data_IF_697670298321
#
_entry.id   IF_697670298321
#
_cell.length_a   1.000
_cell.length_b   1.000
_cell.length_c   1.000
_cell.angle_alpha   90.00
_cell.angle_beta   90.00
_cell.angle_gamma   90.00
#
_symmetry.space_group_name_H-M   'P 1'
#
loop_
_entity.id
_entity.type
_entity.pdbx_description
1 polymer ?
#
# COMPACT_ATOMS: atom_id res chain seq x y z
N UNK A 1 -9.83 -22.05 4.96
CA UNK A 1 -8.53 -21.90 5.08
C UNK A 1 -8.09 -20.45 4.73
N UNK A 2 -8.81 -19.70 4.06
CA UNK A 2 -8.77 -17.93 4.63
C UNK A 2 -8.74 -17.56 5.67
N UNK A 3 -10.20 -17.58 5.89
CA UNK A 3 -10.45 -17.63 7.41
C UNK A 3 -9.31 -18.02 8.85
N UNK A 4 -9.32 -19.01 8.96
CA UNK A 4 -8.02 -19.24 9.43
C UNK A 4 -6.51 -18.95 9.44
N UNK A 5 -6.44 -18.56 8.40
CA UNK A 5 -4.94 -17.91 8.11
C UNK A 5 -5.69 -16.38 8.79
N UNK A 6 -6.35 -15.70 8.83
CA UNK A 6 -6.47 -14.07 9.05
C UNK A 6 -6.51 -14.39 10.87
N UNK A 7 -7.10 -15.49 11.05
CA UNK A 7 -7.45 -15.34 13.10
C UNK A 7 -6.71 -16.36 13.32
N UNK A 8 -5.98 -17.21 12.69
CA UNK A 8 -4.74 -17.56 13.07
C UNK A 8 -4.97 -19.41 14.75
N UNK A 9 -6.32 -18.97 14.06
CA UNK A 9 -6.94 -20.17 15.20
C UNK A 9 -8.03 -20.74 14.23
N UNK A 10 -8.07 -21.95 15.04
CA UNK A 10 -9.26 -23.07 13.64
C UNK A 10 -10.27 -23.05 14.67
N UNK A 11 -10.52 -22.83 15.78
CA UNK A 11 -11.59 -22.15 16.74
C UNK A 11 -12.37 -21.33 16.32
N UNK A 12 -11.81 -20.29 16.23
CA UNK A 12 -12.05 -18.62 16.47
C UNK A 12 -12.46 -18.35 14.65
N UNK A 13 -12.04 -18.98 13.50
CA UNK A 13 -12.06 -19.04 12.12
C UNK A 13 -13.69 -20.31 12.26
N UNK A 14 -13.83 -21.20 13.16
CA UNK A 14 -15.07 -21.79 12.75
C UNK A 14 -16.07 -21.53 13.67
N UNK A 15 -16.00 -20.68 14.49
CA UNK A 15 -16.86 -19.81 14.67
C UNK A 15 -17.65 -18.56 14.06
N UNK A 16 -16.60 -17.79 13.72
CA UNK A 16 -16.62 -17.21 12.40
C UNK A 16 -17.74 -17.57 10.94
N UNK A 17 -17.44 -18.64 10.86
CA UNK A 17 -17.55 -19.51 9.72
C UNK A 17 -19.26 -20.43 10.26
N UNK A 18 -19.69 -19.78 11.04
CA UNK A 18 -20.63 -20.80 11.85
C UNK A 18 -20.93 -22.28 11.56
N UNK A 19 -19.65 -22.47 11.83
CA UNK A 19 -19.55 -24.02 11.17
C UNK A 19 -18.81 -25.14 13.07
N UNK A 20 -19.12 -26.15 12.93
CA UNK A 20 -18.46 -26.68 14.19
C UNK A 20 -16.88 -26.92 14.00
N UNK A 21 -15.72 -26.91 14.89
CA UNK A 21 -14.41 -26.72 14.74
C UNK A 21 -13.66 -27.78 14.30
N UNK A 22 -14.33 -29.20 14.91
CA UNK A 22 -14.45 -30.27 14.30
C UNK A 22 -14.44 -30.71 12.56
N UNK A 23 -15.60 -29.92 12.05
CA UNK A 23 -15.66 -30.23 10.92
C UNK A 23 -15.06 -29.18 10.05
N UNK A 24 -14.37 -28.25 10.51
CA UNK A 24 -13.59 -27.31 10.09
C UNK A 24 -11.99 -28.23 9.97
N UNK A 25 -11.71 -28.50 11.33
CA UNK A 25 -10.22 -29.38 11.64
C UNK A 25 -10.11 -30.12 10.69
N UNK A 26 -11.70 -31.16 10.32
CA UNK A 26 -11.41 -32.28 9.21
C UNK A 26 -11.47 -31.55 7.98
N UNK A 27 -12.21 -30.60 7.29
CA UNK A 27 -12.18 -29.91 6.10
C UNK A 27 -10.51 -29.90 5.82
N UNK A 28 -9.73 -28.84 6.84
CA UNK A 28 -8.48 -28.76 6.54
C UNK A 28 -7.50 -29.56 6.76
N UNK A 29 -7.82 -30.85 6.73
CA UNK A 29 -6.79 -32.14 6.70
C UNK A 29 -7.18 -32.51 5.20
N UNK A 30 -8.08 -32.86 4.86
CA UNK A 30 -9.01 -33.40 4.00
C UNK A 30 -7.98 -32.48 2.56
N UNK A 31 -8.37 -31.47 2.66
CA UNK A 31 -7.65 -30.44 1.66
C UNK A 31 -6.34 -30.75 1.38
N UNK A 32 -5.60 -30.42 2.50
CA UNK A 32 -3.86 -30.80 2.72
C UNK A 32 -3.81 -31.93 1.96
N UNK A 33 -4.66 -33.32 2.60
CA UNK A 33 -3.92 -34.92 1.75
C UNK A 33 -4.14 -34.56 0.27
N UNK A 34 -5.30 -34.01 -0.12
CA UNK A 34 -5.67 -33.77 -1.63
C UNK A 34 -4.20 -32.95 -2.39
N UNK A 35 -4.49 -31.73 -1.82
CA UNK A 35 -3.32 -30.91 -2.54
C UNK A 35 -1.60 -31.49 -1.93
N UNK A 36 -1.72 -32.39 -1.48
CA UNK A 36 -0.36 -32.95 -1.12
C UNK A 36 0.66 -31.99 -0.32
N UNK A 37 0.17 -31.30 0.31
CA UNK A 37 1.20 -30.32 1.16
C UNK A 37 0.34 -29.59 2.28
N UNK A 38 1.03 -29.79 3.57
CA UNK A 38 0.49 -29.65 5.02
C UNK A 38 0.51 -27.74 4.56
N UNK A 39 -0.69 -27.10 4.81
CA UNK A 39 -1.12 -26.11 4.47
C UNK A 39 -0.65 -25.09 5.86
N UNK A 40 -1.28 -25.51 7.42
CA UNK A 40 -0.62 -25.21 8.64
C UNK A 40 -0.21 -25.81 9.35
N UNK A 41 0.84 -25.27 9.99
CA UNK A 41 1.58 -25.91 11.40
C UNK A 41 0.96 -24.59 12.45
N UNK A 42 0.70 -25.50 13.52
CA UNK A 42 0.69 -24.76 15.08
C UNK A 42 2.09 -24.32 15.42
N UNK A 43 1.88 -23.25 16.33
CA UNK A 43 3.34 -22.74 16.47
C UNK A 43 2.77 -21.82 18.17
N UNK A 44 3.73 -21.59 18.73
CA UNK A 44 3.22 -20.78 20.23
C UNK A 44 2.23 -19.68 19.60
N UNK A 45 2.48 -19.28 18.73
CA UNK A 45 1.52 -17.88 18.27
C UNK A 45 0.17 -18.68 17.80
N UNK A 46 -0.25 -19.86 17.85
CA UNK A 46 -1.34 -20.38 17.53
C UNK A 46 -0.98 -21.43 16.14
N UNK A 47 -1.91 -21.41 15.32
CA UNK A 47 -2.13 -21.79 13.77
C UNK A 47 -1.83 -20.70 12.57
N UNK A 48 -0.52 -20.94 12.16
CA UNK A 48 0.26 -20.14 10.78
C UNK A 48 0.35 -21.35 9.85
N UNK A 49 0.56 -20.36 8.53
CA UNK A 49 0.30 -21.26 7.17
C UNK A 49 1.81 -21.08 7.27
N UNK A 50 2.20 -22.60 6.63
CA UNK A 50 3.58 -23.09 6.01
C UNK A 50 3.90 -22.06 4.78
N UNK A 51 5.44 -22.13 4.34
CA UNK A 51 5.48 -21.82 3.11
C UNK A 51 4.86 -22.10 1.73
N UNK A 52 5.26 -23.32 1.55
CA UNK A 52 3.59 -23.71 0.44
C UNK A 52 2.04 -23.64 0.87
N UNK A 53 1.76 -23.38 1.82
CA UNK A 53 0.76 -22.93 2.76
C UNK A 53 0.43 -21.78 1.79
N UNK A 54 1.26 -20.66 2.23
CA UNK A 54 1.48 -19.32 1.74
C UNK A 54 0.92 -18.89 0.50
N UNK A 55 1.41 -20.08 -0.57
CA UNK A 55 1.39 -19.85 -1.66
C UNK A 55 -0.46 -20.26 -2.14
N UNK A 56 -0.23 -21.52 -1.49
CA UNK A 56 -1.81 -21.85 -2.10
C UNK A 56 -2.99 -21.32 -1.58
N UNK A 57 -3.08 -20.75 -0.26
CA UNK A 57 -3.85 -19.09 0.35
C UNK A 57 -4.06 -18.28 -0.46
N UNK A 58 -2.65 -17.81 -0.74
CA UNK A 58 -2.54 -16.43 -2.13
C UNK A 58 -3.67 -17.10 -3.51
N UNK A 59 -3.32 -18.11 -4.06
CA UNK A 59 -4.44 -18.43 -4.68
C UNK A 59 -6.05 -18.79 -4.64
N UNK A 60 -6.20 -19.17 -2.96
CA UNK A 60 -7.24 -19.75 -2.89
C UNK A 60 -8.20 -18.19 -2.99
N UNK A 61 -7.68 -17.44 -1.93
CA UNK A 61 -7.81 -15.50 -1.72
C UNK A 61 -8.09 -14.92 -3.60
N UNK A 62 -7.23 -15.48 -4.25
CA UNK A 62 -7.79 -15.04 -5.68
C UNK A 62 -8.92 -15.68 -6.55
N UNK A 63 -9.21 -16.55 -6.08
CA UNK A 63 -9.98 -17.56 -6.58
C UNK A 63 -11.50 -17.31 -5.46
N UNK A 64 -11.65 -16.49 -4.54
CA UNK A 64 -12.63 -16.03 -3.79
C UNK A 64 -12.85 -14.71 -4.18
N UNK A 65 -12.03 -13.80 -4.60
CA UNK A 65 -12.21 -12.70 -5.13
C UNK A 65 -12.79 -12.62 -6.50
N UNK A 66 -12.39 -13.70 -7.05
CA UNK A 66 -13.51 -13.92 -8.71
C UNK A 66 -14.60 -14.45 -8.33
N UNK A 67 -15.16 -15.07 -7.44
CA UNK A 67 -16.31 -15.68 -7.67
C UNK A 67 -17.40 -14.69 -6.74
N UNK A 68 -16.66 -13.61 -6.13
CA UNK A 68 -17.13 -12.18 -5.33
C UNK A 68 -17.66 -11.39 -6.82
N UNK A 69 -16.54 -11.60 -7.66
CA UNK A 69 -17.00 -10.52 -9.04
C UNK A 69 -18.09 -10.94 -9.83
N UNK A 70 -18.36 -13.03 -9.54
CA UNK A 70 -18.87 -13.42 -11.00
C UNK A 70 -20.17 -13.17 -9.70
N UNK A 71 -20.70 -13.31 -8.52
CA UNK A 71 -21.79 -12.96 -7.96
C UNK A 71 -22.12 -11.27 -8.06
N UNK A 72 -21.42 -11.12 -7.82
CA UNK A 72 -21.96 -9.37 -7.88
C UNK A 72 -22.14 -9.27 -9.67
N UNK A 73 -21.72 -9.95 -10.69
CA UNK A 73 -22.40 -9.86 -12.31
C UNK A 73 -23.92 -9.93 -11.70
N UNK A 74 -24.27 -11.18 -10.99
CA UNK A 74 -25.60 -11.84 -11.22
C UNK A 74 -26.45 -11.26 -9.94
N UNK A 75 -26.25 -10.28 -9.56
CA UNK A 75 -27.16 -9.99 -7.95
C UNK A 75 -26.87 -8.62 -8.79
N UNK A 76 -28.46 -8.40 -8.98
CA UNK A 76 -29.29 -6.75 -9.60
C UNK A 76 -28.86 -5.58 -8.49
N UNK A 77 -27.40 -5.76 -8.57
CA UNK A 77 -26.85 -4.18 -7.99
C UNK A 77 -27.18 -3.29 -9.43
N UNK A 78 -28.33 -2.68 -9.52
CA UNK A 78 -28.80 -1.70 -10.28
C UNK A 78 -27.70 -1.03 -11.31
N UNK A 79 -27.89 -0.90 -12.01
CA UNK A 79 -27.15 -0.29 -13.81
C UNK A 79 -26.14 0.24 -13.26
N UNK A 80 -25.99 1.08 -12.09
CA UNK A 80 -25.18 2.38 -11.55
C UNK A 80 -24.78 2.30 -10.70
N UNK A 81 -24.14 0.91 -10.60
CA UNK A 81 -23.13 0.78 -9.26
C UNK A 81 -21.65 1.04 -9.37
N UNK A 82 -20.79 1.30 -8.82
CA UNK A 82 -19.60 1.54 -8.71
C UNK A 82 -18.84 1.24 -7.11
N UNK A 83 -18.67 -0.11 -7.71
CA UNK A 83 -17.37 -0.73 -6.86
C UNK A 83 -15.89 -0.75 -7.01
N UNK A 84 -15.44 -0.14 -6.21
CA UNK A 84 -13.79 -0.85 -6.50
C UNK A 84 -12.85 -0.25 -4.76
N UNK A 85 -11.90 -0.93 -4.66
CA UNK A 85 -11.30 -0.92 -3.93
C UNK A 85 -9.45 -0.49 -4.40
N UNK A 86 -8.78 0.61 -3.95
CA UNK A 86 -7.41 1.32 -4.47
C UNK A 86 -6.47 1.58 -3.11
N UNK A 87 -5.49 1.19 -3.65
CA UNK A 87 -4.04 1.79 -2.94
C UNK A 87 -3.47 2.91 -3.43
N UNK A 88 -3.43 3.92 -2.57
CA UNK A 88 -2.30 4.75 -3.12
C UNK A 88 -1.56 5.57 -2.60
N UNK A 89 -0.24 5.92 -3.13
CA UNK A 89 0.43 6.56 -2.29
C UNK A 89 0.11 8.07 -1.23
N UNK A 90 0.77 8.40 -0.49
CA UNK A 90 0.53 9.81 0.28
C UNK A 90 0.88 10.98 -0.74
N UNK A 91 -0.24 10.89 -1.36
CA UNK A 91 -0.21 12.56 -2.34
C UNK A 91 -1.25 13.35 -2.75
N UNK A 92 -1.01 14.35 -2.47
CA UNK A 92 -2.46 15.35 -2.30
C UNK A 92 -3.08 15.37 -3.89
N UNK A 93 -2.14 15.16 -4.94
CA UNK A 93 -2.82 15.34 -6.60
C UNK A 93 -3.39 14.03 -6.53
N UNK A 94 -3.47 12.96 -6.10
CA UNK A 94 -4.01 11.35 -6.59
C UNK A 94 -5.22 11.65 -5.79
N UNK A 95 -5.13 11.83 -4.47
CA UNK A 95 -6.55 12.10 -3.53
C UNK A 95 -7.45 13.18 -4.87
N UNK A 96 -7.19 14.37 -4.88
CA UNK A 96 -7.49 15.62 -5.77
C UNK A 96 -8.30 14.50 -6.97
N UNK A 97 -7.57 13.98 -7.96
CA UNK A 97 -8.05 13.33 -8.61
C UNK A 97 -9.10 12.34 -8.74
N UNK A 98 -8.87 11.19 -7.53
CA UNK A 98 -10.21 10.97 -6.79
C UNK A 98 -11.36 11.62 -6.42
N UNK A 99 -11.24 12.45 -6.18
CA UNK A 99 -12.52 13.63 -5.50
C UNK A 99 -12.93 14.33 -7.12
N UNK A 100 -12.17 14.42 -7.94
CA UNK A 100 -12.62 15.26 -9.29
C UNK A 100 -13.87 13.51 -9.61
N UNK A 101 -13.07 12.54 -9.85
CA UNK A 101 -13.61 11.52 -10.12
C UNK A 101 -14.95 11.09 -9.16
N UNK A 102 -15.27 11.10 -8.15
CA UNK A 102 -16.12 10.68 -7.40
C UNK A 102 -17.48 11.97 -7.82
N UNK A 103 -16.97 13.57 -7.70
CA UNK A 103 -17.85 14.40 -8.29
C UNK A 103 -18.25 14.20 -9.64
N UNK A 104 -17.78 13.89 -10.54
CA UNK A 104 -17.95 13.42 -11.89
C UNK A 104 -19.21 11.91 -11.84
N UNK A 105 -19.58 11.37 -11.12
CA UNK A 105 -19.93 10.18 -10.58
C UNK A 105 -21.98 10.73 -10.89
N UNK A 106 -22.04 11.71 -10.15
CA UNK A 106 -23.56 12.20 -10.04
C UNK A 106 -24.09 11.40 -8.58
N UNK A 107 -25.24 11.99 -8.38
CA UNK A 107 -25.52 11.41 -6.74
C UNK A 107 -27.04 10.47 -7.23
N UNK A 108 -26.38 10.14 -8.71
CA UNK A 108 -27.66 8.68 -9.02
C UNK A 108 -26.89 7.33 -9.15
N UNK A 109 -25.44 7.36 -9.32
CA UNK A 109 -24.47 6.44 -8.87
C UNK A 109 -24.44 5.77 -7.62
N UNK A 110 -24.99 4.19 -7.18
CA UNK A 110 -24.86 3.39 -5.89
C UNK A 110 -23.17 3.28 -5.92
N UNK A 111 -22.15 4.04 -4.91
CA UNK A 111 -20.29 4.00 -4.87
C UNK A 111 -20.40 3.33 -3.43
N UNK A 112 -19.44 2.47 -3.50
CA UNK A 112 -18.74 1.33 -2.78
C UNK A 112 -17.02 1.41 -3.23
N UNK A 113 -16.51 2.80 -2.95
CA UNK A 113 -14.68 3.03 -3.25
C UNK A 113 -14.30 2.58 -1.09
N UNK A 114 -13.67 1.50 -1.21
CA UNK A 114 -12.63 1.42 -0.58
C UNK A 114 -11.04 2.30 -0.74
N UNK A 115 -10.60 2.68 -0.02
CA UNK A 115 -9.37 4.06 0.04
C UNK A 115 -8.09 3.70 0.96
N UNK A 116 -6.69 3.09 0.39
CA UNK A 116 -6.04 3.34 1.82
C UNK A 116 -4.37 3.60 1.26
N UNK A 117 -4.52 4.79 2.11
CA UNK A 117 -2.72 4.88 1.76
C UNK A 117 -1.72 4.25 2.00
N UNK A 118 -0.94 3.74 1.32
CA UNK A 118 0.38 3.03 1.63
C UNK A 118 1.57 3.01 0.90
N UNK A 119 2.50 2.35 1.17
CA UNK A 119 3.93 2.74 0.13
C UNK A 119 3.76 1.54 -1.10
N UNK A 120 4.63 2.07 -2.17
CA UNK A 120 4.63 1.02 -3.08
C UNK A 120 4.82 -0.51 -3.15
N UNK A 121 5.66 -0.63 -2.27
CA UNK A 121 5.88 -2.57 -2.24
C UNK A 121 4.56 -3.11 -1.35
N UNK A 122 3.58 -2.97 -0.60
CA UNK A 122 2.64 -3.14 0.54
C UNK A 122 1.64 -3.29 -0.83
N UNK A 123 1.09 -2.42 -1.93
CA UNK A 123 0.19 -1.51 -2.63
C UNK A 123 0.31 -2.78 -3.85
N UNK A 124 1.55 -2.94 -4.24
CA UNK A 124 1.85 -4.54 -5.49
C UNK A 124 1.69 -5.64 -4.58
N UNK A 125 1.88 -5.97 -3.31
CA UNK A 125 1.65 -7.17 -2.66
C UNK A 125 0.43 -7.56 -2.14
N UNK A 126 -0.80 -6.24 -1.83
CA UNK A 126 -1.71 -6.28 -1.72
C UNK A 126 -2.95 -6.48 -2.72
N UNK A 127 -2.61 -5.99 -3.62
CA UNK A 127 -3.20 -6.04 -5.14
C UNK A 127 -2.70 -7.82 -5.81
N UNK A 128 -1.51 -8.20 -5.57
CA UNK A 128 -1.58 -9.76 -5.97
C UNK A 128 -2.00 -10.73 -4.98
N UNK A 129 -2.64 -10.22 -3.68
CA UNK A 129 -2.74 -10.58 -3.00
C UNK A 129 -4.74 -10.92 -2.54
N UNK A 130 -5.42 -10.24 -4.00
CA UNK A 130 -7.17 -9.71 -3.99
C UNK A 130 -7.28 -8.86 -3.65
N UNK A 131 -6.31 -8.58 -2.12
CA UNK A 131 -7.47 -7.70 -1.47
C UNK A 131 -7.49 -6.23 -1.86
N UNK A 132 -7.12 -5.64 -2.45
CA UNK A 132 -7.21 -4.72 -3.25
C UNK A 132 -7.71 -4.85 -5.01
N UNK A 133 -8.42 -3.97 -5.91
CA UNK A 133 -8.30 -4.05 -6.97
C UNK A 133 -7.38 -3.44 -7.96
N UNK A 134 -7.03 -2.28 -7.46
CA UNK A 134 -6.01 -1.54 -7.70
C UNK A 134 -4.73 -0.84 -7.26
N UNK A 135 -3.93 -0.58 -7.58
CA UNK A 135 -2.83 0.27 -6.38
C UNK A 135 -1.88 0.96 -7.47
N UNK A 136 -1.88 2.61 -7.19
CA UNK A 136 -1.16 3.27 -7.69
C UNK A 136 -0.08 2.87 -6.91
N UNK A 137 1.13 3.56 -7.46
CA UNK A 137 2.49 3.09 -6.77
C UNK A 137 3.42 4.58 -7.42
N UNK A 138 4.64 4.72 -6.51
CA UNK A 138 5.42 5.92 -6.85
C UNK A 138 7.19 5.61 -6.01
N UNK A 139 7.76 5.82 -7.33
CA UNK A 139 9.11 5.25 -6.89
C UNK A 139 10.26 6.41 -7.91
N UNK A 140 11.09 6.43 -7.22
CA UNK A 140 12.22 7.23 -8.07
C UNK A 140 12.46 6.62 -8.88
N UNK A 141 13.15 7.58 -10.08
CA UNK A 141 13.33 6.89 -11.16
C UNK A 141 14.55 5.83 -11.48
N UNK A 142 15.09 6.03 -10.37
CA UNK A 142 16.57 5.22 -10.27
C UNK A 142 16.23 3.38 -9.86
N UNK A 143 14.82 3.86 -9.57
CA UNK A 143 14.51 2.23 -8.90
C UNK A 143 13.40 1.91 -10.30
N UNK A 144 13.11 2.11 -11.60
CA UNK A 144 12.31 1.91 -12.06
C UNK A 144 12.08 0.36 -12.61
N UNK A 145 13.50 -0.06 -12.82
CA UNK A 145 13.98 -1.57 -13.42
C UNK A 145 13.58 -2.45 -12.04
N UNK A 146 13.96 -1.87 -10.51
CA UNK A 146 13.35 -2.65 -9.77
C UNK A 146 11.73 -2.87 -9.52
N UNK A 147 11.40 -1.95 -9.61
CA UNK A 147 9.78 -2.31 -9.45
C UNK A 147 8.52 -2.63 -11.17
N UNK A 148 9.45 -2.23 -12.33
CA UNK A 148 9.04 -2.98 -13.38
C UNK A 148 9.43 -4.80 -13.68
N UNK A 149 10.37 -4.86 -13.23
CA UNK A 149 10.91 -6.39 -12.83
C UNK A 149 9.68 -7.23 -11.88
N UNK A 150 9.49 -6.44 -10.50
CA UNK A 150 8.79 -6.85 -9.87
C UNK A 150 6.85 -7.33 -10.42
N UNK A 151 6.56 -6.16 -10.88
CA UNK A 151 5.21 -6.10 -11.52
C UNK A 151 5.16 -7.08 -12.62
N UNK A 152 6.20 -7.26 -13.19
CA UNK A 152 6.14 -8.28 -14.23
C UNK A 152 6.45 -9.73 -13.69
N UNK A 153 6.92 -9.89 -12.66
CA UNK A 153 7.45 -11.38 -12.37
C UNK A 153 5.54 -11.88 -11.44
N UNK A 154 5.23 -10.60 -11.45
CA UNK A 154 3.53 -10.81 -10.40
C UNK A 154 2.42 -11.16 -11.58
N UNK A 155 2.84 -10.61 -12.45
CA UNK A 155 1.89 -10.80 -14.09
C UNK A 155 1.07 -9.86 -13.64
N UNK A 156 1.44 -8.41 -13.15
CA UNK A 156 0.59 -7.60 -13.36
C UNK A 156 0.56 -6.79 -13.93
N UNK A 157 -0.51 -5.95 -14.79
CA UNK A 157 -1.08 -4.66 -16.00
C UNK A 157 -0.70 -3.96 -14.84
N UNK A 158 -0.01 -2.62 -15.95
CA UNK A 158 0.51 -1.52 -15.07
C UNK A 158 0.22 -0.28 -16.41
N UNK A 159 -0.04 0.90 -15.86
CA UNK A 159 0.26 2.08 -17.01
C UNK A 159 0.39 3.28 -16.54
N UNK A 160 1.71 3.52 -16.86
CA UNK A 160 2.26 5.12 -16.26
C UNK A 160 1.19 6.27 -16.69
N UNK A 161 1.32 6.43 -15.76
CA UNK A 161 0.85 8.10 -15.22
C UNK A 161 1.25 9.37 -15.35
N UNK A 162 1.93 9.59 -14.87
CA UNK A 162 2.82 10.95 -14.39
C UNK A 162 4.28 10.71 -13.94
N UNK A 163 5.22 11.43 -14.46
CA UNK A 163 6.72 11.62 -14.23
C UNK A 163 6.97 12.93 -13.28
N UNK A 164 7.67 13.33 -12.52
CA UNK A 164 7.89 14.76 -11.64
C UNK A 164 8.57 14.48 -10.93
N UNK A 165 9.26 15.99 -10.96
CA UNK A 165 10.48 16.34 -9.97
C UNK A 165 9.42 16.83 -8.52
N UNK A 166 10.15 16.22 -7.52
CA UNK A 166 10.06 16.62 -6.06
C UNK A 166 10.36 18.25 -5.82
N UNK A 167 9.38 18.80 -5.27
CA UNK A 167 9.43 20.09 -4.01
C UNK A 167 9.51 20.43 -3.26
N UNK A 168 10.21 20.84 -2.63
CA UNK A 168 10.42 21.20 -1.16
C UNK A 168 9.18 22.43 -0.75
N UNK A 169 8.97 21.85 0.39
CA UNK A 169 7.82 22.65 1.33
C UNK A 169 8.56 22.71 2.53
N UNK A 170 8.05 23.98 3.09
CA UNK A 170 8.49 24.16 4.30
C UNK A 170 7.72 25.15 4.70
N UNK A 171 7.72 25.32 6.31
CA UNK A 171 6.66 26.54 6.86
C UNK A 171 7.27 27.73 6.62
N UNK A 172 5.96 28.83 6.23
CA UNK A 172 6.09 30.17 5.18
C UNK A 172 6.54 31.04 6.41
N UNK A 173 6.79 30.50 8.21
CA UNK A 173 7.70 31.04 8.73
C UNK A 173 9.47 30.76 8.88
N UNK A 174 9.99 29.51 8.10
CA UNK A 174 11.26 29.37 8.32
C UNK A 174 11.93 30.11 7.65
N UNK A 175 13.16 30.38 8.17
CA UNK A 175 14.65 30.67 7.60
C UNK A 175 14.83 29.98 5.61
N UNK A 176 14.35 28.93 5.90
CA UNK A 176 14.67 28.18 4.75
C UNK A 176 13.90 28.62 3.40
N UNK A 177 12.47 29.01 3.85
CA UNK A 177 11.61 30.03 2.64
C UNK A 177 11.95 31.37 2.42
N UNK A 178 13.32 31.91 2.97
CA UNK A 178 13.83 33.28 2.83
C UNK A 178 15.02 33.21 1.65
N UNK A 179 15.66 31.77 2.00
CA UNK A 179 16.70 31.63 0.85
C UNK A 179 16.64 31.94 -0.33
N UNK A 180 17.31 32.40 -1.10
CA UNK A 180 17.50 32.20 -1.90
C UNK A 180 18.12 31.67 -3.14
N UNK A 181 18.97 30.72 -2.67
CA UNK A 181 19.27 29.46 -3.40
C UNK A 181 19.26 28.35 -2.35
N UNK A 182 18.83 27.05 -2.61
CA UNK A 182 18.70 25.73 -1.79
C UNK A 182 19.30 24.90 -2.56
N UNK A 183 20.74 24.67 -1.21
CA UNK A 183 21.49 23.64 -1.90
C UNK A 183 21.58 22.65 -0.68
N UNK A 184 22.46 21.45 -0.85
CA UNK A 184 23.04 20.89 0.58
C UNK A 184 23.24 21.38 1.85
N UNK A 185 24.26 22.45 1.20
CA UNK A 185 25.00 23.01 2.65
C UNK A 185 23.76 23.39 3.17
N UNK A 186 22.81 24.39 2.42
CA UNK A 186 21.75 24.71 3.48
C UNK A 186 20.68 23.92 4.12
N UNK A 187 20.49 22.87 3.51
CA UNK A 187 19.14 21.73 4.23
C UNK A 187 20.36 21.09 5.41
N UNK A 188 21.49 21.03 5.35
CA UNK A 188 22.43 20.43 6.12
C UNK A 188 21.84 21.18 7.70
N UNK A 189 21.21 22.42 7.84
CA UNK A 189 21.02 22.94 8.83
C UNK A 189 19.41 22.54 9.39
N UNK A 190 18.80 22.07 8.55
CA UNK A 190 17.51 21.84 8.68
C UNK A 190 17.15 20.55 9.01
N UNK A 191 16.20 19.89 9.23
CA UNK A 191 15.26 19.06 9.59
C UNK A 191 14.76 18.55 8.65
N UNK A 192 14.96 17.57 8.11
CA UNK A 192 14.16 16.46 6.93
C UNK A 192 13.34 15.90 7.92
N UNK A 193 12.01 15.90 6.88
CA UNK A 193 10.80 14.99 7.60
C UNK A 193 10.56 14.04 6.48
N UNK A 194 10.51 12.92 6.89
CA UNK A 194 10.66 11.57 5.62
C UNK A 194 9.49 10.60 6.51
N UNK A 195 9.00 9.99 5.60
CA UNK A 195 7.89 8.38 5.67
C UNK A 195 8.85 7.67 6.27
N UNK A 196 8.53 6.98 7.03
CA UNK A 196 9.28 6.02 7.42
C UNK A 196 9.49 4.25 7.10
N UNK A 197 7.93 4.56 5.96
CA UNK A 197 7.48 3.25 5.35
C UNK A 197 8.43 2.91 3.90
N UNK A 198 8.96 4.00 3.51
CA UNK A 198 9.32 4.18 2.15
C UNK A 198 10.74 3.59 1.92
N UNK A 199 10.62 2.33 2.53
CA UNK A 199 11.61 0.77 2.39
C UNK A 199 11.30 0.33 1.35
N UNK A 200 12.17 0.16 0.16
CA UNK A 200 12.97 -0.33 -0.81
C UNK A 200 13.57 -1.86 0.21
N UNK A 201 12.93 -2.90 -0.17
CA UNK A 201 14.26 -4.14 -0.06
C UNK A 201 14.98 -4.61 -0.49
N UNK A 202 15.78 -5.33 -0.68
CA UNK A 202 17.56 -5.32 -1.63
C UNK A 202 17.93 -4.59 -2.18
N UNK A 203 18.01 -3.26 -2.15
CA UNK A 203 18.77 -2.49 -3.05
C UNK A 203 20.11 -2.96 -2.35
N UNK A 204 21.12 -2.93 -3.49
CA UNK A 204 22.35 -3.22 -3.32
C UNK A 204 22.75 -2.23 -2.28
N UNK A 205 23.51 -2.30 -1.48
CA UNK A 205 25.02 -1.36 -0.47
C UNK A 205 24.77 -0.05 -1.18
N UNK A 206 25.46 -0.57 -2.79
CA UNK A 206 25.94 0.63 -3.16
C UNK A 206 25.57 1.30 -3.84
N UNK A 207 23.88 0.97 -4.19
CA UNK A 207 22.45 1.75 -4.74
C UNK A 207 21.79 3.09 -2.89
N UNK A 208 21.64 2.50 -1.82
CA UNK A 208 21.92 2.92 -0.76
C UNK A 208 22.77 3.79 -0.44
N UNK A 209 24.10 3.39 -0.61
CA UNK A 209 25.09 4.60 -0.49
C UNK A 209 25.16 5.84 -1.52
N UNK A 210 24.59 5.92 -3.15
CA UNK A 210 24.86 6.19 -3.67
C UNK A 210 23.50 7.49 -3.72
N UNK A 211 22.26 7.20 -3.03
CA UNK A 211 21.04 7.69 -2.44
C UNK A 211 21.01 8.49 -0.69
N UNK A 212 22.03 7.50 0.04
CA UNK A 212 22.62 8.28 1.09
C UNK A 212 23.56 9.55 1.28
N UNK A 213 24.49 9.25 -0.18
CA UNK A 213 25.20 10.17 -0.61
C UNK A 213 24.26 11.91 -1.24
N UNK A 214 23.13 10.82 -1.57
CA UNK A 214 22.12 12.25 -2.10
C UNK A 214 20.86 12.72 -0.84
N UNK A 215 20.93 12.01 0.36
CA UNK A 215 20.04 12.48 1.66
C UNK A 215 21.01 12.45 2.96
N UNK A 216 22.37 13.12 2.91
CA UNK A 216 23.32 12.87 3.74
C UNK A 216 23.49 13.95 4.71
N UNK A 217 21.95 14.46 5.03
CA UNK A 217 21.46 15.17 5.86
C UNK A 217 21.73 14.72 7.41
N UNK A 218 22.10 15.10 8.32
CA UNK A 218 22.37 14.45 10.11
C UNK A 218 21.25 14.62 10.79
N UNK A 219 20.05 14.94 10.24
CA UNK A 219 18.86 15.76 11.08
C UNK A 219 17.32 15.21 10.30
N UNK A 220 17.13 14.04 10.52
CA UNK A 220 15.43 13.59 10.01
C UNK A 220 14.56 13.49 11.10
N UNK A 221 12.99 13.56 10.88
CA UNK A 221 12.01 12.96 11.72
C UNK A 221 10.85 12.00 10.74
N UNK A 222 11.63 10.76 11.44
CA UNK A 222 10.24 9.39 10.49
C UNK A 222 9.00 9.54 10.80
N UNK A 223 7.77 10.06 10.14
CA UNK A 223 6.60 9.81 10.39
C UNK A 223 6.22 8.88 9.42
N UNK A 224 5.06 8.25 9.88
CA UNK A 224 4.25 7.33 9.25
C UNK A 224 2.48 7.55 8.63
N UNK A 225 1.95 8.60 9.98
CA UNK A 225 1.24 8.89 9.52
C UNK A 225 1.14 10.66 8.74
N UNK A 226 0.54 10.92 7.73
CA UNK A 226 0.68 11.86 6.59
C UNK A 226 0.26 13.10 7.64
N UNK A 227 -1.01 13.38 8.25
CA UNK A 227 -1.00 14.26 9.44
C UNK A 227 -0.50 14.90 9.96
N UNK A 228 0.39 14.22 10.83
CA UNK A 228 1.81 14.13 11.42
C UNK A 228 3.06 14.96 10.85
N UNK A 229 2.95 15.05 9.55
CA UNK A 229 3.87 15.59 8.41
C UNK A 229 3.87 17.07 8.40
N UNK A 230 2.28 17.58 8.04
CA UNK A 230 1.89 18.64 8.25
C UNK A 230 1.86 19.41 9.83
N UNK A 231 1.66 18.57 10.41
CA UNK A 231 1.41 19.35 12.13
C UNK A 231 3.29 19.65 12.40
N UNK A 232 4.33 18.60 12.24
CA UNK A 232 5.13 19.01 12.14
C UNK A 232 6.01 20.23 11.41
N UNK A 233 5.58 20.23 10.27
CA UNK A 233 5.99 21.23 9.42
C UNK A 233 5.46 22.44 9.88
N UNK A 234 4.34 22.85 10.29
CA UNK A 234 3.49 24.16 10.81
C UNK A 234 4.38 24.66 12.10
N UNK A 235 4.76 23.67 12.95
CA UNK A 235 5.29 23.51 14.67
C UNK A 235 6.40 23.88 14.56
N UNK A 236 7.27 23.13 13.64
CA UNK A 236 8.83 23.33 13.58
C UNK A 236 9.42 24.34 12.23
N UNK A 237 9.70 25.10 12.64
CA UNK A 237 10.08 26.51 11.46
C UNK A 237 11.30 25.41 10.64
N UNK A 238 12.37 24.97 11.29
CA UNK A 238 13.19 24.55 11.15
C UNK A 238 13.15 22.70 10.18
N UNK A 239 11.89 22.88 9.74
CA UNK A 239 12.03 21.46 9.25
C UNK A 239 11.56 21.83 7.72
N UNK A 240 11.66 20.79 6.69
CA UNK A 240 10.96 20.70 5.54
C UNK A 240 10.99 19.77 5.12
N UNK A 241 10.24 19.17 4.10
CA UNK A 241 10.20 18.06 3.45
C UNK A 241 9.92 18.03 1.78
N UNK A 242 10.69 16.56 0.73
CA UNK A 242 10.04 16.14 -0.35
C UNK A 242 8.89 16.29 -0.73
N UNK A 243 8.07 16.84 -1.94
CA UNK A 243 6.74 16.14 -2.02
C UNK A 243 6.76 16.22 -3.24
N UNK A 244 5.58 15.60 -4.12
CA UNK A 244 4.85 15.28 -5.44
C UNK A 244 4.45 17.44 -5.30
N UNK A 245 4.30 17.70 -6.74
CA UNK A 245 3.75 19.06 -6.65
C UNK A 245 2.27 18.70 -6.37
N UNK A 246 1.97 19.77 -5.93
CA UNK A 246 0.62 20.20 -5.06
C UNK A 246 -0.31 20.47 -6.22
N UNK A 247 -1.37 20.55 -6.26
CA UNK A 247 -2.89 20.91 -6.83
C UNK A 247 -3.01 22.45 -6.84
N UNK A 248 -3.05 23.38 -7.94
CA UNK A 248 -2.73 24.90 -7.26
C UNK A 248 -4.33 25.30 -6.73
N UNK A 249 -5.22 24.37 -6.77
CA UNK A 249 -6.59 24.14 -6.06
C UNK A 249 -6.42 23.85 -4.08
N UNK A 250 -5.57 23.72 -4.17
CA UNK A 250 -4.88 22.84 -2.38
C UNK A 250 -4.13 23.99 -1.43
#
# INVERSE_FOLDING_TARGET
MVEVERLGSITKAASALYMGQPNLSKAIKEMEREVGIPIFKRSAKGVVATEKGKQFLQYAKAILVQMDKMESLYKDNGENAVNFSLLLPRASYITHAFTCFVNKLGTNVELDAKIRETNSMEAINAVVECEYNMGIIRYPVAYESFFMSMIEEKNLKYHNVWEFDYVLITSENSQLAKEKEINETVLDKYIEVLHGDNIVPNISATYQKKNAELNNHSRHIYVYERGSQFDILSACPDSFMWVSPLPKEI
#
